data_IF_614386761937
#
_entry.id   IF_614386761937
#
_cell.length_a   1.000
_cell.length_b   1.000
_cell.length_c   1.000
_cell.angle_alpha   90.00
_cell.angle_beta   90.00
_cell.angle_gamma   90.00
#
_symmetry.space_group_name_H-M   'P 1'
#
loop_
_entity.id
_entity.type
_entity.pdbx_description
1 polymer ?
#
# COMPACT_ATOMS: atom_id res chain seq x y z
N UNK A 1 -18.63 19.27 26.44
CA UNK A 1 -17.49 19.18 25.63
C UNK A 1 -16.41 18.04 26.67
N UNK A 2 -16.37 16.61 26.75
CA UNK A 2 -15.66 15.92 27.65
C UNK A 2 -14.29 15.97 27.35
N UNK A 3 -13.60 16.73 26.04
CA UNK A 3 -12.58 17.07 26.12
C UNK A 3 -11.96 18.23 27.12
N UNK A 4 -12.52 19.04 27.05
CA UNK A 4 -12.05 20.80 28.00
C UNK A 4 -12.33 20.24 29.19
N UNK A 5 -13.39 19.53 29.71
CA UNK A 5 -13.26 18.58 30.93
C UNK A 5 -11.71 18.20 31.70
N UNK A 6 -11.47 17.17 30.79
CA UNK A 6 -10.56 16.55 30.84
C UNK A 6 -9.08 17.43 31.54
N UNK A 7 -9.08 18.58 30.36
CA UNK A 7 -7.73 18.99 30.56
C UNK A 7 -8.27 20.58 31.65
N UNK A 8 -9.35 20.68 32.21
CA UNK A 8 -9.50 21.64 33.15
C UNK A 8 -8.54 22.24 33.76
N UNK A 9 -7.61 21.73 34.37
CA UNK A 9 -6.89 21.74 35.44
C UNK A 9 -5.61 22.07 34.61
N UNK A 10 -5.28 22.00 33.65
CA UNK A 10 -4.21 22.26 32.75
C UNK A 10 -4.41 23.55 31.83
N UNK A 11 -5.24 23.81 31.37
CA UNK A 11 -5.92 25.00 30.43
C UNK A 11 -6.57 25.96 31.51
N UNK A 12 -6.00 27.31 31.61
CA UNK A 12 -5.88 28.31 32.13
C UNK A 12 -6.91 28.98 30.58
N UNK A 13 -7.70 30.15 31.82
CA UNK A 13 -8.54 31.28 30.81
C UNK A 13 -8.09 31.72 29.65
N UNK A 14 -8.83 31.66 28.55
CA UNK A 14 -8.13 31.99 27.13
C UNK A 14 -7.45 31.51 26.59
N UNK A 15 -6.46 30.00 26.98
CA UNK A 15 -5.98 28.78 26.07
C UNK A 15 -6.65 28.71 25.22
N UNK A 16 -7.99 28.35 25.26
CA UNK A 16 -9.26 27.73 24.54
C UNK A 16 -10.21 28.75 24.60
N UNK A 17 -10.63 29.77 23.50
CA UNK A 17 -11.26 30.62 23.49
C UNK A 17 -12.05 30.26 22.42
N UNK A 18 -13.01 30.72 21.61
CA UNK A 18 -13.89 30.41 20.25
C UNK A 18 -13.12 30.47 19.15
N UNK A 19 -12.07 31.76 18.81
CA UNK A 19 -10.80 32.10 18.02
C UNK A 19 -9.89 30.99 18.25
N UNK A 20 -9.64 29.89 19.06
CA UNK A 20 -8.55 29.07 18.88
C UNK A 20 -9.47 27.74 18.43
N UNK A 21 -10.39 28.06 18.89
CA UNK A 21 -11.24 26.39 18.09
C UNK A 21 -11.62 26.87 16.65
N UNK A 22 -11.69 28.29 16.20
CA UNK A 22 -11.86 28.36 14.83
C UNK A 22 -10.59 28.19 13.93
N UNK A 23 -9.32 28.95 14.15
CA UNK A 23 -7.77 28.97 13.58
C UNK A 23 -7.97 27.23 13.52
N UNK A 24 -7.93 26.23 14.33
CA UNK A 24 -7.62 25.13 14.72
C UNK A 24 -9.03 24.27 13.51
N UNK A 25 -9.86 24.68 13.67
CA UNK A 25 -10.85 24.13 12.62
C UNK A 25 -10.65 24.22 11.16
N UNK A 26 -9.83 25.69 10.88
CA UNK A 26 -9.35 26.18 9.64
C UNK A 26 -8.30 25.40 9.05
N UNK A 27 -7.25 25.52 10.30
CA UNK A 27 -6.03 24.49 9.62
C UNK A 27 -6.30 23.09 9.34
N UNK A 28 -6.90 22.75 10.02
CA UNK A 28 -7.34 21.09 10.43
C UNK A 28 -8.37 21.06 8.74
N UNK A 29 -9.13 21.45 8.70
CA UNK A 29 -9.94 21.95 7.09
C UNK A 29 -8.64 21.98 5.78
N UNK A 30 -8.08 22.50 6.11
CA UNK A 30 -6.74 22.81 5.29
C UNK A 30 -5.84 21.87 4.92
N UNK A 31 -6.22 20.66 5.92
CA UNK A 31 -4.90 19.19 6.21
C UNK A 31 -5.85 18.40 5.51
N UNK A 32 -7.48 18.25 4.91
CA UNK A 32 -8.36 17.42 4.43
C UNK A 32 -8.42 16.59 5.54
N UNK A 33 -9.01 17.00 7.01
CA UNK A 33 -9.00 16.54 7.77
C UNK A 33 -10.35 15.38 8.18
N UNK A 34 -10.18 14.39 8.15
CA UNK A 34 -11.57 13.12 8.16
C UNK A 34 -12.03 12.97 9.77
N UNK A 35 -13.49 12.32 9.66
CA UNK A 35 -14.22 12.04 10.99
C UNK A 35 -13.25 11.10 11.53
N UNK A 36 -12.66 10.38 11.15
CA UNK A 36 -12.20 8.97 12.24
C UNK A 36 -10.36 9.36 12.33
N UNK A 37 -10.04 10.72 11.77
CA UNK A 37 -8.74 10.98 11.95
C UNK A 37 -8.84 11.85 13.62
N UNK A 38 -9.64 12.98 13.52
CA UNK A 38 -10.46 13.06 14.63
C UNK A 38 -10.64 12.92 15.50
N UNK A 39 -11.10 11.42 15.18
CA UNK A 39 -11.85 10.53 16.51
C UNK A 39 -10.28 9.93 17.31
N UNK A 40 -9.52 9.42 16.59
CA UNK A 40 -8.18 8.46 16.95
C UNK A 40 -7.40 9.70 17.04
N UNK A 41 -7.42 11.07 17.33
CA UNK A 41 -6.97 12.31 17.99
C UNK A 41 -7.22 12.08 19.03
N UNK A 42 -8.74 12.68 19.03
CA UNK A 42 -9.28 13.17 20.17
C UNK A 42 -9.26 12.39 21.19
N UNK A 43 -9.45 11.04 21.12
CA UNK A 43 -9.27 9.83 22.20
C UNK A 43 -7.79 9.50 22.77
N UNK A 44 -6.98 9.42 21.82
CA UNK A 44 -5.57 9.62 21.89
C UNK A 44 -5.04 10.68 22.81
N UNK A 45 -5.24 12.16 22.48
CA UNK A 45 -5.40 13.37 23.32
C UNK A 45 -5.65 12.67 24.92
N UNK A 46 -6.52 12.48 25.29
CA UNK A 46 -6.90 12.17 26.30
C UNK A 46 -6.53 11.20 27.24
N UNK A 47 -5.53 10.43 26.79
CA UNK A 47 -4.54 9.90 26.96
C UNK A 47 -2.76 10.45 27.70
N UNK A 48 -2.96 12.11 27.34
CA UNK A 48 -1.72 12.84 27.15
C UNK A 48 -1.76 13.48 28.61
N UNK A 49 -0.58 13.72 29.47
CA UNK A 49 -0.83 14.52 30.40
C UNK A 49 -0.90 16.09 29.95
N UNK A 50 -0.63 16.44 28.84
CA UNK A 50 -0.88 17.96 28.03
C UNK A 50 -1.67 17.86 27.50
N UNK A 51 -2.56 19.10 27.22
CA UNK A 51 -3.30 18.50 25.68
C UNK A 51 -2.60 19.22 24.68
N UNK A 52 -2.59 18.45 23.37
CA UNK A 52 -1.91 19.48 22.11
C UNK A 52 -2.09 20.64 22.33
N UNK A 53 -0.75 21.55 22.20
CA UNK A 53 -0.56 23.21 21.80
C UNK A 53 -0.81 23.35 20.74
N UNK A 54 -1.03 22.67 19.76
CA UNK A 54 -1.15 22.99 18.24
C UNK A 54 -2.34 22.16 17.40
N UNK A 55 -2.94 22.58 16.31
CA UNK A 55 -3.66 21.86 15.21
C UNK A 55 -2.54 20.93 14.57
N UNK A 56 -1.27 21.22 14.63
CA UNK A 56 -0.25 20.47 13.98
C UNK A 56 -0.08 18.91 14.89
N UNK A 57 -0.13 19.54 16.05
CA UNK A 57 0.36 18.52 17.37
C UNK A 57 -1.08 17.45 17.06
N UNK A 58 -1.99 18.39 16.83
CA UNK A 58 -3.08 17.59 16.91
C UNK A 58 -3.39 16.47 15.63
N UNK A 59 -2.94 16.85 14.77
CA UNK A 59 -2.51 15.52 13.52
C UNK A 59 -1.65 15.19 13.47
N UNK A 60 -0.63 14.97 14.31
CA UNK A 60 0.40 14.11 14.54
C UNK A 60 0.08 12.75 15.68
N UNK A 61 -1.17 13.12 16.44
CA UNK A 61 -1.43 12.20 17.15
C UNK A 61 -2.47 11.34 16.19
N UNK A 62 -3.47 11.92 15.73
CA UNK A 62 -3.94 10.96 14.35
C UNK A 62 -3.12 10.32 13.89
N UNK A 63 -2.05 10.20 12.90
CA UNK A 63 -0.92 9.54 12.75
C UNK A 63 0.03 8.76 13.14
N UNK A 64 0.08 8.75 14.62
CA UNK A 64 0.60 8.02 15.38
C UNK A 64 -0.32 6.59 15.72
N UNK A 65 -2.16 7.54 15.72
CA UNK A 65 -2.75 6.25 15.94
C UNK A 65 -3.02 4.87 14.70
N UNK A 66 -3.04 5.83 13.49
CA UNK A 66 -3.50 5.46 12.58
C UNK A 66 -2.95 4.56 11.52
N UNK A 67 -1.17 4.57 11.92
CA UNK A 67 -0.12 4.05 11.18
C UNK A 67 0.79 3.83 12.13
N UNK A 68 1.35 2.42 11.31
CA UNK A 68 2.55 2.04 12.12
C UNK A 68 3.62 3.08 12.38
N UNK A 69 4.63 2.91 13.51
CA UNK A 69 5.58 3.81 14.30
C UNK A 69 6.34 3.80 13.25
N UNK A 70 6.86 5.21 13.07
CA UNK A 70 7.80 5.65 11.77
C UNK A 70 8.69 4.80 11.82
N UNK A 71 9.91 4.58 12.63
CA UNK A 71 10.87 3.83 12.68
C UNK A 71 10.69 1.93 12.79
N UNK A 72 9.40 1.31 13.40
CA UNK A 72 9.18 0.09 12.98
C UNK A 72 8.74 0.06 11.72
N UNK A 73 7.78 0.79 11.20
CA UNK A 73 7.64 0.68 9.93
C UNK A 73 8.98 0.81 8.57
N UNK A 74 9.62 1.56 9.20
CA UNK A 74 11.57 1.81 7.96
C UNK A 74 12.17 0.31 8.18
N UNK A 75 12.18 -0.25 9.26
CA UNK A 75 12.35 -1.20 9.52
C UNK A 75 12.00 -2.49 8.77
N UNK A 76 10.61 -2.28 9.04
CA UNK A 76 9.80 -3.31 7.84
C UNK A 76 10.20 -3.29 6.65
N UNK A 77 10.18 -2.07 6.10
CA UNK A 77 10.21 -1.72 4.68
C UNK A 77 11.90 -1.88 4.30
N UNK A 78 12.51 -2.02 5.23
CA UNK A 78 14.05 -2.49 4.60
C UNK A 78 14.55 -3.93 4.43
N UNK A 79 13.44 -4.82 5.37
CA UNK A 79 13.20 -6.15 5.20
C UNK A 79 12.75 -6.20 4.14
N UNK A 80 11.72 -5.42 3.26
CA UNK A 80 10.81 -5.86 2.39
C UNK A 80 9.27 -6.59 2.90
N UNK A 81 9.29 -6.05 3.74
CA UNK A 81 7.87 -6.16 4.52
C UNK A 81 6.93 -5.22 4.49
N UNK A 82 6.02 -5.15 3.38
CA UNK A 82 5.29 -3.93 3.48
C UNK A 82 3.55 -4.11 4.13
N UNK A 83 3.25 -3.50 5.47
CA UNK A 83 1.92 -4.46 6.19
C UNK A 83 0.76 -2.94 6.03
N UNK A 84 1.13 -1.85 5.29
CA UNK A 84 0.16 -0.55 5.00
C UNK A 84 1.22 -0.01 3.23
N UNK A 85 -0.23 0.00 3.01
CA UNK A 85 0.18 0.78 1.64
C UNK A 85 0.97 1.92 1.74
N UNK A 86 0.43 2.77 2.60
CA UNK A 86 1.06 3.77 3.09
C UNK A 86 2.84 3.30 3.28
N UNK A 87 3.29 2.34 4.10
CA UNK A 87 5.00 2.18 3.95
C UNK A 87 5.78 1.62 2.53
N UNK A 88 4.48 1.10 1.57
CA UNK A 88 5.02 0.43 0.28
C UNK A 88 4.78 2.04 -0.40
N UNK A 89 4.13 2.67 -0.56
CA UNK A 89 3.98 4.14 -0.95
C UNK A 89 5.31 4.75 -0.49
N UNK A 90 5.67 5.24 0.81
CA UNK A 90 7.01 5.79 0.90
C UNK A 90 8.26 5.00 0.35
N UNK A 91 8.50 3.99 0.46
CA UNK A 91 9.44 3.52 0.04
C UNK A 91 9.34 3.65 -1.73
N UNK A 92 8.43 3.51 -2.46
CA UNK A 92 8.15 4.20 -4.07
C UNK A 92 8.75 5.21 -4.17
N UNK A 93 8.05 6.24 -3.22
CA UNK A 93 8.61 8.03 -3.51
C UNK A 93 10.18 7.68 -2.98
N UNK A 94 11.16 6.77 -2.59
CA UNK A 94 12.67 7.06 -2.02
C UNK A 94 13.10 6.50 -2.95
N UNK A 95 12.56 5.98 -4.16
CA UNK A 95 13.64 5.09 -5.11
C UNK A 95 13.33 3.86 -5.51
N UNK A 96 12.24 3.26 -4.46
CA UNK A 96 11.90 1.79 -4.41
C UNK A 96 12.74 1.30 -3.37
N UNK A 97 13.10 -0.33 -3.42
CA UNK A 97 13.55 -0.89 -1.93
C UNK A 97 14.84 -1.28 -2.32
N UNK A 98 15.45 -0.98 -3.17
CA UNK A 98 17.03 -1.04 -3.89
C UNK A 98 17.75 0.05 -3.16
N UNK A 99 17.28 1.06 -3.50
CA UNK A 99 17.85 2.20 -3.15
C UNK A 99 17.51 2.89 -1.69
N UNK A 100 16.52 2.55 -1.00
CA UNK A 100 16.70 2.35 0.51
C UNK A 100 17.35 1.54 1.29
N UNK A 101 17.69 0.78 0.93
CA UNK A 101 18.64 -0.62 1.40
C UNK A 101 20.42 -0.28 1.33
N UNK A 102 20.32 0.46 0.02
CA UNK A 102 21.80 1.01 -0.30
C UNK A 102 22.30 2.08 0.55
N UNK A 103 21.45 3.28 0.88
CA UNK A 103 21.47 3.88 1.67
C UNK A 103 21.93 3.92 2.87
N UNK A 104 22.86 4.64 4.07
CA UNK A 104 23.38 4.53 5.17
C UNK A 104 22.03 4.35 6.12
N UNK A 105 21.77 3.84 7.23
CA UNK A 105 20.46 3.75 8.34
C UNK A 105 20.16 5.09 8.45
N UNK A 106 21.29 5.78 8.45
CA UNK A 106 21.47 7.55 9.18
C UNK A 106 20.13 8.13 8.08
N UNK A 107 20.72 8.21 6.82
CA UNK A 107 20.69 8.83 5.67
C UNK A 107 19.00 8.09 5.09
N UNK A 108 18.96 6.84 5.22
CA UNK A 108 17.49 6.10 4.95
C UNK A 108 16.66 6.24 5.98
N UNK A 109 16.55 6.65 7.35
CA UNK A 109 15.60 6.55 8.14
C UNK A 109 15.44 8.11 8.17
N UNK A 110 16.13 9.13 8.02
CA UNK A 110 15.69 10.66 7.88
C UNK A 110 15.37 11.06 6.38
N UNK A 111 15.12 10.32 6.00
CA UNK A 111 14.39 10.47 4.41
C UNK A 111 13.46 10.01 4.57
N UNK A 112 13.16 8.42 5.35
CA UNK A 112 11.82 7.96 5.60
C UNK A 112 10.85 8.79 6.54
N UNK A 113 11.33 8.86 7.64
CA UNK A 113 10.62 9.93 8.49
C UNK A 113 9.55 11.12 7.73
N UNK A 114 10.41 11.86 6.82
CA UNK A 114 9.71 12.83 6.15
C UNK A 114 9.01 12.31 5.33
N UNK A 115 9.11 11.37 4.48
CA UNK A 115 7.94 11.05 3.19
C UNK A 115 7.34 10.20 3.74
N UNK A 116 7.31 9.46 4.72
CA UNK A 116 6.33 8.48 5.64
C UNK A 116 5.33 10.04 6.28
N UNK A 117 5.91 10.81 6.90
CA UNK A 117 4.74 11.26 7.24
C UNK A 117 3.88 12.35 6.37
N UNK A 118 4.03 12.31 5.27
CA UNK A 118 3.62 13.44 4.15
C UNK A 118 2.65 12.40 3.69
N UNK A 119 3.22 10.95 3.36
CA UNK A 119 2.30 10.16 2.60
C UNK A 119 1.22 9.41 3.83
N UNK A 120 1.37 9.20 5.06
CA UNK A 120 0.53 9.39 6.24
C UNK A 120 -0.82 10.51 6.31
N UNK A 121 -0.32 11.82 6.10
CA UNK A 121 -0.78 12.85 5.66
C UNK A 121 -1.96 12.99 4.81
N UNK A 122 -1.25 12.54 3.28
CA UNK A 122 -2.48 12.19 2.19
C UNK A 122 -3.11 11.43 2.00
N UNK A 123 -2.86 9.74 3.37
CA UNK A 123 -3.84 9.19 3.70
C UNK A 123 -5.07 9.56 4.42
N UNK A 124 -4.76 10.03 5.37
CA UNK A 124 -5.79 11.15 6.04
C UNK A 124 -7.05 12.08 5.28
N UNK A 125 -6.23 12.40 4.09
CA UNK A 125 -6.89 13.29 3.19
C UNK A 125 -7.52 12.47 2.71
N UNK A 126 -7.79 11.10 2.39
CA UNK A 126 -8.36 9.93 1.59
C UNK A 126 -7.59 9.38 0.48
N UNK A 127 -6.57 9.81 0.65
CA UNK A 127 -5.06 8.96 -0.33
C UNK A 127 -5.29 7.23 0.22
N UNK A 128 -5.37 6.43 -1.26
CA UNK A 128 -5.58 5.12 -0.96
C UNK A 128 -4.43 4.86 -1.81
N UNK A 129 -3.47 4.33 -1.10
CA UNK A 129 -2.31 3.28 -1.33
C UNK A 129 -2.32 2.25 -1.48
N UNK A 130 -2.29 1.20 -2.55
CA UNK A 130 -2.34 -0.33 -2.74
C UNK A 130 -1.12 -0.59 -2.66
N UNK A 131 -0.70 -1.68 -1.93
CA UNK A 131 0.12 -2.69 -2.67
C UNK A 131 0.31 -3.62 -4.13
N UNK A 132 1.00 -3.18 -5.18
CA UNK A 132 0.74 -4.59 -6.22
C UNK A 132 0.14 -5.69 -5.80
N UNK A 133 -0.42 -6.73 -5.84
CA UNK A 133 -0.98 -7.85 -5.77
C UNK A 133 -0.26 -8.32 -6.88
N UNK A 134 1.21 -9.06 -6.69
CA UNK A 134 1.54 -10.05 -7.48
C UNK A 134 0.78 -10.96 -7.92
N UNK A 135 -0.32 -10.93 -9.33
CA UNK A 135 -0.46 -11.56 -9.87
C UNK A 135 0.25 -12.86 -10.65
N UNK A 136 0.64 -13.93 -10.13
CA UNK A 136 0.98 -14.36 -11.52
C UNK A 136 0.01 -14.58 -12.82
N UNK A 137 0.96 -13.61 -13.72
CA UNK A 137 -0.20 -13.68 -14.94
C UNK A 137 0.56 -15.31 -15.30
N UNK A 138 -0.54 -16.24 -14.80
CA UNK A 138 0.00 -17.62 -15.73
C UNK A 138 -0.11 -17.29 -16.85
N UNK A 139 1.25 -17.30 -17.48
CA UNK A 139 1.36 -17.23 -18.57
C UNK A 139 0.80 -18.46 -19.37
N UNK A 140 -0.31 -18.44 -19.58
CA UNK A 140 -0.89 -19.34 -20.61
C UNK A 140 0.14 -19.18 -21.73
N UNK A 141 1.58 -20.22 -21.57
CA UNK A 141 1.85 -20.87 -22.74
C UNK A 141 1.33 -21.05 -23.85
N UNK A 142 0.23 -20.77 -24.82
CA UNK A 142 -0.20 -20.87 -25.79
C UNK A 142 1.25 -21.51 -26.40
N UNK A 143 1.22 -22.62 -26.20
CA UNK A 143 2.28 -23.79 -27.22
C UNK A 143 1.48 -23.61 -28.18
N UNK A 144 2.11 -22.45 -28.87
CA UNK A 144 1.94 -22.36 -30.81
C UNK A 144 2.66 -24.13 -31.19
N UNK A 145 1.68 -24.88 -31.38
CA UNK A 145 2.68 -26.18 -31.60
C UNK A 145 2.82 -25.99 -33.32
N UNK A 146 4.25 -25.22 -33.53
CA UNK A 146 5.22 -25.09 -34.54
C UNK A 146 5.09 -26.54 -34.90
N UNK A 147 4.76 -27.30 -35.50
CA UNK A 147 5.20 -28.51 -35.80
C UNK A 147 6.17 -28.40 -36.76
N UNK A 148 7.34 -28.40 -37.25
CA UNK A 148 8.40 -27.92 -37.93
C UNK A 148 7.75 -28.69 -39.20
N UNK A 149 8.19 -28.42 -40.54
CA UNK A 149 7.34 -28.77 -41.79
C UNK A 149 8.81 -30.32 -41.73
N UNK A 150 9.73 -30.35 -41.23
CA UNK A 150 10.12 -32.26 -40.91
C UNK A 150 9.28 -33.11 -40.15
N UNK A 151 9.22 -32.40 -39.10
CA UNK A 151 8.57 -33.64 -38.40
C UNK A 151 6.97 -33.38 -38.32
N UNK A 152 6.32 -32.47 -39.27
CA UNK A 152 4.88 -33.09 -40.13
C UNK A 152 5.40 -34.08 -41.54
N UNK A 153 6.67 -33.95 -41.92
CA UNK A 153 6.69 -34.93 -42.86
C UNK A 153 7.01 -35.96 -42.45
N UNK A 154 7.82 -36.77 -41.28
CA UNK A 154 7.61 -37.69 -40.36
C UNK A 154 6.51 -38.48 -40.13
N UNK A 155 5.70 -37.75 -39.47
CA UNK A 155 4.24 -37.49 -39.37
C UNK A 155 3.66 -38.25 -40.64
N UNK A 156 3.86 -37.76 -41.50
CA UNK A 156 3.08 -37.99 -43.01
C UNK A 156 4.16 -39.58 -43.40
N UNK A 157 4.96 -39.49 -43.33
CA UNK A 157 5.73 -40.80 -43.95
C UNK A 157 5.46 -42.39 -42.64
N UNK A 158 5.48 -41.61 -41.33
CA UNK A 158 5.16 -42.99 -40.63
C UNK A 158 3.44 -43.37 -40.93
N UNK A 159 2.42 -42.33 -40.83
CA UNK A 159 1.26 -42.68 -41.69
C UNK A 159 1.12 -43.43 -43.23
N UNK A 160 2.05 -43.01 -44.06
CA UNK A 160 1.86 -43.93 -45.46
C UNK A 160 2.48 -44.93 -45.32
N UNK A 161 3.32 -45.72 -44.29
CA UNK A 161 4.51 -46.50 -44.05
C UNK A 161 3.33 -47.52 -43.33
N UNK A 162 2.79 -47.28 -42.30
CA UNK A 162 1.96 -47.88 -41.21
C UNK A 162 0.45 -48.07 -41.84
N UNK A 163 -0.30 -47.11 -42.44
CA UNK A 163 -1.69 -46.92 -42.38
C UNK A 163 -1.96 -47.44 -43.67
N UNK A 164 -1.75 -47.55 -44.84
CA UNK A 164 -2.30 -48.80 -45.27
C UNK A 164 -2.26 -50.46 -45.07
N UNK A 165 -3.25 -50.49 -43.85
CA UNK A 165 -3.78 -51.83 -43.69
C UNK A 165 -5.02 -51.41 -43.29
N UNK A 166 -6.14 -51.43 -44.10
CA UNK A 166 -7.36 -51.94 -43.50
C UNK A 166 -8.91 -52.24 -44.60
N UNK A 167 -8.96 -53.67 -44.62
CA UNK A 167 -9.86 -54.07 -45.25
C UNK A 167 -11.68 -53.82 -45.75
N UNK A 168 -11.49 -53.99 -47.13
CA UNK A 168 -12.70 -53.52 -47.60
C UNK A 168 -12.92 -54.75 -48.79
N UNK A 169 -13.04 -56.13 -48.54
CA UNK A 169 -13.85 -57.02 -49.37
C UNK A 169 -15.00 -56.53 -48.81
N UNK A 170 -15.83 -56.62 -50.69
CA UNK A 170 -16.67 -57.10 -51.04
C UNK A 170 -17.26 -56.58 -52.01
N UNK A 171 -17.61 -57.04 -53.35
CA UNK A 171 -18.44 -56.08 -54.15
C UNK A 171 -18.24 -57.08 -55.24
N UNK A 172 -18.30 -57.77 -56.02
CA UNK A 172 -18.80 -58.50 -57.93
C UNK A 172 -19.12 -59.80 -57.66
N UNK A 173 -20.54 -60.20 -57.55
CA UNK A 173 -21.96 -60.60 -58.18
C UNK A 173 -20.75 -62.17 -59.27
N UNK A 174 -21.76 -62.98 -59.18
CA UNK A 174 -23.52 -63.18 -59.65
C UNK A 174 -24.18 -64.61 -59.15
#
# INVERSE_FOLDING_TARGET
>A
MIWKSHFKSKLKSGDWNLQTAEIWSIALADMGWSEVAHTAAERKSLQLEWPPSSAKEFHKLAIFVLFDDVYRAHRQAIQGVFKSGVAYETTKRLGGHYELVRMDEKTSFSRWQIVYTQVCGEAIKGAVFTQPISRQIEQKQETQNIISAEMQNKINRFLTTFGKKKHGQQGVKV
#
